data_IF_618077396459
#
_entry.id   IF_618077396459
#
_cell.length_a   1.000
_cell.length_b   1.000
_cell.length_c   1.000
_cell.angle_alpha   90.00
_cell.angle_beta   90.00
_cell.angle_gamma   90.00
#
_symmetry.space_group_name_H-M   'P 1'
#
loop_
_entity.id
_entity.type
_entity.pdbx_description
1 polymer ?
#
# COMPACT_ATOMS: atom_id res chain seq x y z
N UNK A 1 -42.36 5.55 -7.13
CA UNK A 1 -41.00 5.04 -6.54
C UNK A 1 -40.42 5.60 -7.70
N UNK A 2 -39.22 6.28 -7.07
CA UNK A 2 -37.52 6.24 -8.14
C UNK A 2 -37.07 5.37 -8.31
N UNK A 3 -36.84 4.82 -9.17
CA UNK A 3 -35.94 3.83 -9.73
C UNK A 3 -34.17 4.13 -9.02
N UNK A 4 -33.50 3.05 -8.28
CA UNK A 4 -32.49 3.08 -7.60
C UNK A 4 -31.30 3.40 -8.76
N UNK A 5 -30.63 4.68 -8.95
CA UNK A 5 -29.89 4.98 -9.83
C UNK A 5 -28.58 4.19 -10.21
N UNK A 6 -28.01 3.45 -8.93
CA UNK A 6 -26.64 2.78 -8.71
C UNK A 6 -27.55 1.27 -8.21
N UNK A 7 -26.44 0.48 -8.62
CA UNK A 7 -26.91 -0.66 -8.10
C UNK A 7 -25.90 -1.32 -6.89
N UNK A 8 -26.52 -1.67 -5.64
CA UNK A 8 -25.63 -1.51 -4.55
C UNK A 8 -24.59 -2.89 -4.34
N UNK A 9 -23.89 -3.42 -5.01
CA UNK A 9 -23.03 -5.15 -4.93
C UNK A 9 -22.26 -4.53 -3.38
N UNK A 10 -22.75 -5.84 -2.75
CA UNK A 10 -21.97 -6.11 -1.26
C UNK A 10 -20.89 -7.30 -1.65
N UNK A 11 -19.50 -7.13 -1.47
CA UNK A 11 -18.72 -7.60 -1.59
C UNK A 11 -17.99 -8.25 -0.31
N UNK A 12 -17.70 -9.28 0.21
CA UNK A 12 -17.54 -10.10 1.86
C UNK A 12 -15.73 -9.17 1.79
N UNK A 13 -15.70 -8.43 2.91
CA UNK A 13 -14.43 -8.00 3.05
C UNK A 13 -13.71 -8.86 3.68
N UNK A 14 -12.48 -9.18 2.91
CA UNK A 14 -11.23 -9.89 3.13
C UNK A 14 -10.11 -9.35 3.09
N UNK A 15 -9.32 -9.85 4.09
CA UNK A 15 -8.23 -9.23 4.50
C UNK A 15 -7.56 -9.54 3.20
N UNK A 16 -6.59 -8.66 2.21
CA UNK A 16 -5.66 -9.34 1.32
C UNK A 16 -4.57 -9.85 2.28
N UNK A 17 -4.38 -11.21 1.07
CA UNK A 17 -3.25 -12.26 1.10
C UNK A 17 -1.60 -11.01 1.39
N UNK A 18 -1.26 -10.82 2.61
CA UNK A 18 0.34 -9.82 2.59
C UNK A 18 1.17 -10.63 1.82
N UNK A 19 1.41 -11.64 2.02
CA UNK A 19 2.38 -12.57 1.18
C UNK A 19 2.31 -12.32 -0.23
N UNK A 20 1.54 -11.57 -0.82
CA UNK A 20 1.64 -11.00 -2.17
C UNK A 20 2.90 -9.43 -2.61
N UNK A 21 3.19 -9.50 -1.35
CA UNK A 21 4.39 -8.33 -1.49
C UNK A 21 5.30 -9.16 -0.78
N UNK A 22 6.40 -9.11 -1.50
CA UNK A 22 7.83 -9.41 -1.31
C UNK A 22 8.73 -9.56 -0.06
N UNK A 23 8.25 -7.82 0.44
CA UNK A 23 9.23 -8.07 1.86
C UNK A 23 8.43 -8.28 2.98
N UNK A 24 6.78 -8.98 2.69
CA UNK A 24 6.05 -9.79 3.63
C UNK A 24 5.75 -10.99 3.38
N UNK A 25 6.48 -11.53 2.45
CA UNK A 25 6.28 -13.35 2.38
C UNK A 25 6.11 -14.14 3.23
N UNK A 26 7.97 -13.82 3.88
CA UNK A 26 7.71 -15.08 4.82
C UNK A 26 7.48 -14.60 6.42
N UNK A 27 6.59 -13.53 6.12
CA UNK A 27 5.76 -13.04 7.88
C UNK A 27 5.15 -13.75 8.21
N UNK A 28 4.71 -14.06 9.44
CA UNK A 28 4.00 -15.44 9.70
C UNK A 28 2.72 -14.82 10.32
N UNK A 29 1.73 -15.79 9.88
CA UNK A 29 0.65 -15.02 10.78
C UNK A 29 0.17 -14.85 12.16
N UNK A 30 1.14 -14.92 13.21
CA UNK A 30 1.44 -14.80 14.41
C UNK A 30 2.11 -12.82 14.81
N UNK A 31 3.11 -12.75 13.71
CA UNK A 31 4.00 -11.80 13.27
C UNK A 31 2.79 -10.47 12.89
N UNK A 32 2.21 -11.04 11.95
CA UNK A 32 1.03 -9.95 11.19
C UNK A 32 -0.15 -9.36 11.76
N UNK A 33 -0.79 -10.71 13.17
CA UNK A 33 -1.17 -10.34 13.56
C UNK A 33 -0.56 -9.06 15.02
N UNK A 34 0.13 -9.51 15.41
CA UNK A 34 1.08 -8.44 16.03
C UNK A 34 0.70 -7.12 16.03
N UNK A 35 0.48 -6.05 16.99
CA UNK A 35 0.14 -4.69 16.91
C UNK A 35 1.75 -4.35 17.39
N UNK A 36 2.40 -4.95 18.20
CA UNK A 36 4.32 -4.38 18.36
C UNK A 36 4.79 -4.63 16.80
N UNK A 37 4.85 -5.97 16.17
CA UNK A 37 5.71 -6.26 14.93
C UNK A 37 4.93 -4.81 14.02
N UNK A 38 3.45 -4.75 13.63
CA UNK A 38 2.69 -3.73 12.83
C UNK A 38 3.44 -2.40 13.14
N UNK A 39 3.83 -1.99 14.59
CA UNK A 39 4.10 -0.51 15.14
C UNK A 39 5.76 -0.80 14.37
N UNK A 40 6.73 -1.54 14.82
CA UNK A 40 7.71 -1.41 14.65
C UNK A 40 8.20 -1.72 12.93
N UNK A 41 7.55 -2.70 12.13
CA UNK A 41 7.96 -2.44 10.79
C UNK A 41 7.10 -1.72 10.04
N UNK A 42 6.83 -0.36 10.91
CA UNK A 42 6.07 0.43 10.08
C UNK A 42 7.39 1.45 8.44
N UNK A 43 6.94 1.91 7.28
CA UNK A 43 7.76 1.91 6.60
C UNK A 43 8.00 3.85 6.92
N UNK A 44 8.95 4.33 6.86
CA UNK A 44 9.45 5.51 7.15
C UNK A 44 10.16 6.13 5.97
N UNK A 45 10.59 5.29 5.11
CA UNK A 45 11.59 6.16 3.75
C UNK A 45 11.45 5.01 2.66
N UNK A 46 12.04 5.57 1.44
CA UNK A 46 12.19 5.03 0.48
C UNK A 46 12.66 3.49 0.02
N UNK A 47 13.79 3.34 0.89
CA UNK A 47 14.72 2.18 1.36
C UNK A 47 13.62 1.07 1.53
N UNK A 48 12.76 0.79 2.69
CA UNK A 48 12.14 0.58 3.39
C UNK A 48 11.05 -0.02 2.36
N UNK A 49 10.16 1.07 1.88
CA UNK A 49 9.32 1.19 0.61
C UNK A 49 9.48 -0.15 -0.40
N UNK A 50 10.77 0.45 -0.43
CA UNK A 50 11.26 -0.84 -1.88
C UNK A 50 11.64 -2.29 -1.43
N UNK A 51 12.03 -1.96 0.27
CA UNK A 51 12.00 -3.27 0.68
C UNK A 51 10.80 -4.19 0.80
N UNK A 52 9.81 -3.67 0.59
CA UNK A 52 8.23 -4.03 0.48
C UNK A 52 8.03 -4.48 -0.53
N UNK A 53 8.12 -4.23 -1.81
CA UNK A 53 7.63 -4.00 -2.78
C UNK A 53 8.48 -4.79 -3.87
N UNK A 54 9.89 -4.84 -3.50
CA UNK A 54 10.86 -5.43 -4.80
C UNK A 54 10.92 -4.95 -5.98
N UNK A 55 10.64 -5.76 -7.03
CA UNK A 55 10.86 -5.57 -8.20
C UNK A 55 9.53 -5.06 -8.76
N UNK A 56 8.21 -5.16 -7.95
CA UNK A 56 7.17 -4.70 -8.33
C UNK A 56 6.68 -3.78 -9.14
N UNK A 57 7.11 -2.56 -8.55
CA UNK A 57 7.26 -1.12 -9.04
C UNK A 57 8.56 -0.52 -9.73
N UNK A 58 7.98 -0.03 -10.69
CA UNK A 58 9.33 0.25 -11.50
C UNK A 58 9.55 1.42 -10.76
N UNK A 59 10.69 1.78 -11.34
CA UNK A 59 12.03 3.02 -10.28
C UNK A 59 11.57 4.43 -10.40
N UNK A 60 10.71 4.41 -11.82
CA UNK A 60 9.87 5.95 -11.88
C UNK A 60 8.92 6.16 -10.76
N UNK A 61 8.12 4.99 -9.93
CA UNK A 61 7.29 5.63 -9.24
C UNK A 61 8.25 5.68 -7.78
N UNK A 62 8.83 5.19 -7.12
CA UNK A 62 10.06 5.52 -6.65
C UNK A 62 10.63 7.15 -6.73
N UNK A 63 10.99 7.38 -7.66
CA UNK A 63 11.24 8.55 -8.40
C UNK A 63 10.06 9.57 -7.71
N UNK A 64 9.25 9.38 -8.64
CA UNK A 64 8.11 10.27 -8.09
C UNK A 64 7.62 10.46 -6.62
N UNK A 65 7.63 9.14 -5.79
CA UNK A 65 7.40 9.44 -4.44
C UNK A 65 8.52 10.67 -3.60
N UNK A 66 10.01 10.00 -4.30
CA UNK A 66 11.37 11.02 -3.65
C UNK A 66 10.48 12.74 -4.36
N UNK A 67 10.26 13.01 -5.11
CA UNK A 67 10.22 14.17 -5.92
C UNK A 67 8.86 15.30 -5.16
N UNK A 68 7.99 14.63 -4.75
CA UNK A 68 7.15 14.74 -3.97
C UNK A 68 7.43 14.92 -2.45
N UNK A 69 8.03 14.27 -2.18
CA UNK A 69 9.00 14.39 -0.41
C UNK A 69 9.72 15.65 -0.55
N UNK A 70 10.35 15.80 -1.42
CA UNK A 70 11.14 16.68 -1.49
C UNK A 70 10.74 18.31 -1.90
N UNK A 71 9.32 18.38 -2.76
CA UNK A 71 8.81 19.50 -3.02
C UNK A 71 7.22 19.61 -2.67
N UNK A 72 6.75 19.09 -2.27
CA UNK A 72 5.36 19.05 -1.79
C UNK A 72 4.89 18.44 -0.12
N UNK A 73 5.72 17.25 0.06
CA UNK A 73 5.47 16.56 1.56
C UNK A 73 5.51 17.82 2.80
N UNK A 74 4.54 17.92 3.24
CA UNK A 74 4.43 18.88 4.51
C UNK A 74 4.52 17.98 5.85
N UNK A 75 4.11 16.28 5.60
CA UNK A 75 4.66 15.50 6.87
C UNK A 75 5.82 14.37 6.28
N UNK A 76 6.37 13.34 7.12
CA UNK A 76 7.30 12.48 7.27
C UNK A 76 6.64 10.89 6.81
N UNK A 77 6.61 10.35 5.92
CA UNK A 77 6.49 9.04 5.58
C UNK A 77 6.62 8.00 7.16
N UNK A 78 5.29 7.40 6.77
CA UNK A 78 5.00 6.55 8.30
C UNK A 78 3.66 5.76 7.95
N UNK A 79 3.95 4.18 7.31
CA UNK A 79 3.04 3.51 6.45
C UNK A 79 3.15 1.83 7.15
N UNK A 80 1.86 1.89 8.21
CA UNK A 80 1.99 0.10 8.35
C UNK A 80 2.25 -0.73 7.72
N UNK A 81 2.36 -2.26 7.90
CA UNK A 81 2.73 -3.13 7.27
C UNK A 81 1.32 -3.24 6.48
N UNK A 82 0.05 -3.54 7.40
CA UNK A 82 -1.46 -3.26 6.77
C UNK A 82 -2.19 -2.60 6.25
N UNK A 83 -1.73 -1.44 6.42
CA UNK A 83 -2.50 0.10 5.34
C UNK A 83 -1.65 -0.33 4.08
N UNK A 84 -0.14 -0.70 4.21
CA UNK A 84 0.52 -1.39 2.45
C UNK A 84 -0.20 -2.42 2.21
N UNK A 85 -0.72 -3.22 3.01
CA UNK A 85 -1.50 -4.46 2.54
C UNK A 85 -2.67 -3.85 1.04
N UNK A 86 -3.38 -3.13 1.93
CA UNK A 86 -4.53 -2.58 1.75
C UNK A 86 -4.47 -1.16 0.05
N UNK A 87 -3.16 -1.43 -0.26
CA UNK A 87 -3.32 -1.24 -1.17
C UNK A 87 -3.43 -2.25 -2.42
N UNK A 88 -3.67 -2.22 -3.57
CA UNK A 88 -4.18 -3.22 -4.84
C UNK A 88 -4.47 -4.37 -3.84
N UNK A 89 -5.45 -3.99 -3.14
CA UNK A 89 -5.56 -5.77 -2.29
C UNK A 89 -6.04 -6.44 -3.32
N UNK A 90 -6.66 -6.80 -4.67
CA UNK A 90 -7.32 -8.00 -5.33
C UNK A 90 -6.35 -8.92 -5.60
N UNK A 91 -4.88 -8.24 -6.09
CA UNK A 91 -3.57 -8.60 -7.09
C UNK A 91 -2.46 -8.61 -6.86
N UNK A 92 -1.48 -8.99 -6.86
CA UNK A 92 -0.01 -8.71 -7.12
C UNK A 92 0.27 -6.91 -7.70
N UNK A 93 0.75 -6.43 -6.99
CA UNK A 93 1.05 -4.97 -7.40
C UNK A 93 2.08 -4.39 -8.81
N UNK A 94 0.96 -3.76 -9.51
CA UNK A 94 1.76 -2.66 -10.79
C UNK A 94 2.10 -2.10 -10.81
N UNK A 95 2.61 -1.02 -11.07
CA UNK A 95 2.60 0.55 -11.19
C UNK A 95 2.02 0.90 -11.47
N UNK A 96 0.86 0.74 -12.68
CA UNK A 96 -0.46 0.57 -13.13
C UNK A 96 -0.94 0.95 -12.06
N UNK A 97 -1.22 -0.08 -11.14
CA UNK A 97 -2.62 -0.27 -10.24
C UNK A 97 -2.36 0.62 -9.26
N UNK A 98 -0.82 0.46 -8.89
CA UNK A 98 -0.87 1.31 -7.68
C UNK A 98 -1.21 2.91 -7.64
N UNK A 99 -0.27 3.60 -8.88
CA UNK A 99 -0.87 4.49 -9.23
C UNK A 99 -2.80 4.89 -9.50
N UNK A 100 -3.64 3.83 -9.85
CA UNK A 100 -4.70 4.06 -9.97
C UNK A 100 -5.47 3.67 -8.38
N UNK A 101 -4.99 3.40 -7.26
CA UNK A 101 -4.96 2.70 -6.30
C UNK A 101 -5.51 4.18 -5.50
N UNK A 102 -6.46 4.10 -4.84
CA UNK A 102 -7.28 5.00 -4.05
C UNK A 102 -6.53 5.38 -2.61
N UNK A 103 -5.83 3.97 -1.99
CA UNK A 103 -5.69 4.22 -0.53
C UNK A 103 -4.10 4.90 -0.66
N UNK A 104 -3.09 3.92 -1.40
CA UNK A 104 -2.13 4.60 -1.95
C UNK A 104 -2.59 6.16 -2.41
N UNK A 105 -3.38 6.58 -2.94
CA UNK A 105 -3.54 8.31 -2.99
C UNK A 105 -3.77 9.22 -2.34
N UNK A 106 -4.09 8.44 -1.06
CA UNK A 106 -4.29 9.41 -0.15
C UNK A 106 -3.03 9.17 1.27
N UNK A 107 -2.54 8.07 1.14
CA UNK A 107 -1.28 7.98 2.11
C UNK A 107 0.30 7.40 1.20
N UNK A 108 0.22 7.64 -0.07
CA UNK A 108 1.62 7.46 -0.12
C UNK A 108 1.73 8.87 -1.62
N UNK A 109 1.65 9.94 -1.22
CA UNK A 109 1.92 11.34 -2.54
C UNK A 109 2.81 10.86 -3.79
N UNK A 110 2.66 10.99 -4.54
CA UNK A 110 3.23 10.86 -5.99
C UNK A 110 3.27 11.57 -6.93
N UNK A 111 4.75 12.60 -7.53
CA UNK A 111 4.38 13.55 -8.42
C UNK A 111 3.69 13.80 -9.63
#
# INVERSE_FOLDING_TARGET
>A
MLEQPYEYTARELVEPDWRRLPGFADVTAEQWRSVQWQRVNCVKNLRQLRGVYGDLLDETFYADVEADQAGRATMSLLLPPQMLNTMVPAAVPTTAAMLADPVRRYMLPVA
#
